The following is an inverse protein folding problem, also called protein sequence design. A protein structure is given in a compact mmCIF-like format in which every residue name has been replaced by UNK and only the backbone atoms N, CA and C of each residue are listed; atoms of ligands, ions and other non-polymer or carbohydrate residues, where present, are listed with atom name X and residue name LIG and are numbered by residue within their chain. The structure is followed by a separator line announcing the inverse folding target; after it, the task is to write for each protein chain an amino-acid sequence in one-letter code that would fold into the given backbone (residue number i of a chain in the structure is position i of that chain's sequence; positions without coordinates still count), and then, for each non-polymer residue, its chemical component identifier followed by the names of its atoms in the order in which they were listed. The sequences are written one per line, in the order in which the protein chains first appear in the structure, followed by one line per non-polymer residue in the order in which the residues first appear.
data_IF_899344492637
#
_entry.id   IF_899344492637
#
_cell.length_a   1.000
_cell.length_b   1.000
_cell.length_c   1.000
_cell.angle_alpha   90.00
_cell.angle_beta   90.00
_cell.angle_gamma   90.00
#
_symmetry.space_group_name_H-M   'P 1'
#
loop_
_entity.id
_entity.type
_entity.pdbx_description
1 polymer ?
#
# COMPACT_ATOMS: atom_id res chain seq x y z
N UNK A 1 -6.22 23.04 -4.83
CA UNK A 1 -5.32 23.48 -3.39
C UNK A 1 -6.25 23.06 -2.31
N UNK A 2 -5.53 21.80 -1.81
CA UNK A 2 -5.79 21.34 -0.78
C UNK A 2 -4.96 20.79 -0.24
N UNK A 3 -3.83 21.09 -0.36
CA UNK A 3 -2.64 21.30 0.83
C UNK A 3 -2.01 21.99 1.60
N UNK A 4 -2.90 23.31 1.58
CA UNK A 4 -2.07 24.32 2.79
C UNK A 4 -3.21 25.17 3.89
N UNK A 5 -3.84 24.02 4.24
CA UNK A 5 -4.45 24.05 5.53
C UNK A 5 -5.10 23.46 6.70
N UNK A 6 -3.90 22.28 6.65
CA UNK A 6 -4.42 21.10 8.07
C UNK A 6 -2.63 21.31 8.26
N UNK A 7 -2.39 21.63 9.95
CA UNK A 7 -1.28 20.67 10.78
C UNK A 7 -0.55 20.12 10.65
N UNK A 8 0.50 21.16 9.65
CA UNK A 8 1.38 20.13 8.85
C UNK A 8 2.72 19.69 9.52
N UNK A 9 2.89 20.57 11.42
CA UNK A 9 4.17 19.86 11.72
C UNK A 9 3.68 18.78 12.75
N UNK A 10 2.11 18.54 12.88
CA UNK A 10 1.86 17.42 14.03
C UNK A 10 1.58 16.04 12.36
N UNK A 11 0.79 16.28 12.01
CA UNK A 11 1.05 15.37 10.57
C UNK A 11 1.97 15.19 9.89
N UNK A 12 3.36 15.93 9.91
CA UNK A 12 4.51 15.59 9.58
C UNK A 12 5.28 14.70 10.53
N UNK A 13 5.21 15.04 11.79
CA UNK A 13 5.81 14.24 12.99
C UNK A 13 5.04 12.53 12.78
N UNK A 14 3.73 12.67 12.59
CA UNK A 14 3.40 11.15 12.93
C UNK A 14 4.02 10.68 10.99
N UNK A 15 3.60 11.51 10.25
CA UNK A 15 3.87 10.60 8.64
C UNK A 15 5.72 10.23 8.79
N UNK A 16 6.28 10.91 9.21
CA UNK A 16 7.75 10.29 9.38
C UNK A 16 7.78 9.13 10.24
N UNK A 17 7.34 9.30 11.67
CA UNK A 17 7.68 8.28 12.46
C UNK A 17 6.87 6.78 11.77
N UNK A 18 5.68 7.04 11.14
CA UNK A 18 5.10 5.52 10.43
C UNK A 18 5.46 5.87 8.76
N UNK A 19 6.07 6.37 8.25
CA UNK A 19 7.34 5.79 7.49
C UNK A 19 8.50 5.43 7.86
N UNK A 20 8.95 5.68 9.30
CA UNK A 20 10.03 4.69 9.51
C UNK A 20 10.25 3.60 9.73
N UNK A 21 8.54 3.02 10.97
CA UNK A 21 8.25 1.50 10.91
C UNK A 21 7.78 0.96 10.34
N UNK A 22 7.34 1.84 9.17
CA UNK A 22 7.21 1.00 7.82
C UNK A 22 8.96 0.73 7.13
N UNK A 23 9.48 1.22 6.97
CA UNK A 23 10.93 1.11 6.22
C UNK A 23 11.83 0.44 6.83
N UNK A 24 11.70 -0.06 8.51
CA UNK A 24 12.38 -1.05 9.30
C UNK A 24 11.77 -2.36 8.75
N UNK A 25 10.49 -2.49 8.35
CA UNK A 25 9.79 -4.10 7.94
C UNK A 25 10.61 -4.49 6.77
N UNK A 26 10.84 -5.89 7.07
CA UNK A 26 11.37 -6.75 6.66
C UNK A 26 10.62 -6.63 5.18
N UNK A 27 11.13 -7.49 3.89
CA UNK A 27 10.57 -7.94 2.76
C UNK A 27 9.88 -9.41 2.87
N UNK A 28 8.21 -9.23 2.36
CA UNK A 28 8.13 -10.08 2.35
C UNK A 28 8.72 -11.57 2.42
N UNK A 29 8.52 -12.82 3.08
CA UNK A 29 9.17 -13.62 2.73
C UNK A 29 8.43 -15.16 3.27
N UNK A 30 9.02 -16.49 2.67
CA UNK A 30 8.12 -17.66 3.19
C UNK A 30 9.50 -18.49 3.55
N UNK A 31 8.83 -18.82 5.15
CA UNK A 31 9.86 -19.78 5.98
C UNK A 31 8.96 -20.50 6.58
N UNK A 32 9.24 -21.55 7.02
CA UNK A 32 8.66 -22.74 7.80
C UNK A 32 7.10 -23.09 6.84
N UNK A 33 7.38 -23.23 5.17
CA UNK A 33 6.23 -22.88 5.02
C UNK A 33 4.71 -22.14 5.04
N UNK A 34 5.19 -20.65 5.81
CA UNK A 34 4.70 -19.88 6.19
C UNK A 34 4.72 -18.34 5.26
N UNK A 35 3.48 -18.29 4.78
CA UNK A 35 4.07 -16.22 4.41
C UNK A 35 4.19 -15.40 5.82
N UNK A 36 5.37 -14.85 5.76
CA UNK A 36 5.70 -13.93 6.69
C UNK A 36 5.10 -12.65 5.60
N UNK A 37 3.84 -11.73 6.02
CA UNK A 37 3.62 -10.77 5.32
C UNK A 37 3.99 -9.58 6.25
N UNK A 38 5.24 -8.72 5.67
CA UNK A 38 5.08 -7.26 6.91
C UNK A 38 3.66 -6.14 5.91
N UNK A 39 2.79 -6.05 6.57
CA UNK A 39 1.68 -5.08 6.51
C UNK A 39 0.98 -4.23 7.27
N UNK A 40 0.38 -3.64 6.98
CA UNK A 40 -0.69 -2.48 7.73
C UNK A 40 -1.85 -3.43 7.99
N UNK A 41 -2.15 -3.66 9.18
CA UNK A 41 -3.00 -4.16 9.37
C UNK A 41 -4.52 -3.33 10.54
N UNK A 42 -5.71 -3.61 10.43
CA UNK A 42 -6.70 -3.24 10.68
C UNK A 42 -7.69 -4.27 11.42
N UNK A 43 -8.65 -3.54 12.72
CA UNK A 43 -9.22 -4.46 13.33
C UNK A 43 -10.57 -4.61 12.84
N UNK A 44 -10.80 -5.55 12.67
CA UNK A 44 -12.60 -5.74 12.29
C UNK A 44 -13.32 -5.83 13.39
N UNK A 45 -14.02 -5.06 13.42
CA UNK A 45 -15.20 -4.78 14.51
C UNK A 45 -16.60 -5.25 14.49
N UNK A 46 -17.15 -5.52 12.42
CA UNK A 46 -18.36 -6.06 12.54
C UNK A 46 -17.99 -6.41 11.06
N UNK A 47 -18.61 -7.99 11.44
CA UNK A 47 -18.78 -8.93 9.88
C UNK A 47 -20.02 -9.06 10.02
N UNK A 48 -21.01 -8.71 9.33
CA UNK A 48 -22.70 -8.98 8.74
C UNK A 48 -23.00 -9.63 7.63
N UNK A 49 -24.03 -10.26 7.61
CA UNK A 49 -24.42 -11.17 6.67
C UNK A 49 -25.30 -10.13 5.73
N UNK A 50 -25.28 -9.47 4.69
CA UNK A 50 -26.29 -9.17 3.93
C UNK A 50 -27.37 -10.23 2.98
N UNK A 51 -28.45 -10.33 3.73
CA UNK A 51 -29.62 -11.12 3.13
C UNK A 51 -29.55 -10.84 1.55
N UNK A 52 -29.55 -11.46 0.88
CA UNK A 52 -29.98 -11.35 -0.51
C UNK A 52 -30.56 -12.20 -1.04
N UNK A 53 -31.91 -11.81 -1.66
CA UNK A 53 -33.18 -13.07 -2.29
C UNK A 53 -32.49 -13.92 -3.02
N UNK A 54 -31.79 -13.58 -3.61
CA UNK A 54 -31.61 -14.57 -4.74
C UNK A 54 -30.42 -15.85 -4.32
N UNK A 55 -30.52 -17.13 -4.64
CA UNK A 55 -30.05 -18.36 -4.42
C UNK A 55 -29.00 -18.35 -5.86
N UNK A 56 -27.65 -17.21 -5.04
CA UNK A 56 -26.87 -17.19 -5.68
C UNK A 56 -25.78 -17.84 -4.97
N UNK A 57 -24.73 -18.80 -5.48
CA UNK A 57 -23.70 -19.55 -4.76
C UNK A 57 -22.81 -18.26 -3.52
N UNK A 58 -23.03 -16.84 -4.06
CA UNK A 58 -22.05 -16.00 -3.22
C UNK A 58 -23.19 -15.71 -2.26
N UNK A 59 -22.70 -15.19 -1.27
CA UNK A 59 -22.75 -15.05 -0.37
C UNK A 59 -22.00 -13.27 0.26
N UNK A 60 -22.88 -11.93 0.28
CA UNK A 60 -22.27 -10.40 0.65
C UNK A 60 -22.73 -10.32 1.90
N UNK A 61 -21.21 -10.06 2.56
CA UNK A 61 -21.42 -9.69 3.84
C UNK A 61 -20.55 -8.12 4.22
N UNK A 62 -21.39 -6.92 4.91
CA UNK A 62 -21.05 -5.79 5.15
C UNK A 62 -19.70 -6.29 6.17
N UNK A 63 -18.46 -5.58 6.12
CA UNK A 63 -17.34 -5.49 6.96
C UNK A 63 -17.19 -4.20 7.38
N UNK A 64 -16.68 -3.74 8.51
CA UNK A 64 -16.63 -2.63 9.20
C UNK A 64 -15.22 -3.02 9.78
N UNK A 65 -14.28 -2.40 9.92
CA UNK A 65 -12.77 -2.03 10.23
C UNK A 65 -12.40 -0.68 11.13
N UNK A 66 -11.80 -0.78 12.26
CA UNK A 66 -11.32 0.68 12.30
C UNK A 66 -10.37 1.34 11.29
N UNK A 67 -10.30 2.63 11.38
CA UNK A 67 -9.56 2.97 10.38
C UNK A 67 -9.78 3.21 8.47
N UNK A 68 -10.90 2.16 8.60
CA UNK A 68 -11.46 2.08 7.27
C UNK A 68 -12.84 2.32 6.92
N UNK A 69 -13.09 2.92 5.59
CA UNK A 69 -14.48 2.98 5.28
C UNK A 69 -15.07 1.37 5.42
N UNK A 70 -16.54 1.53 5.52
CA UNK A 70 -17.85 0.14 5.71
C UNK A 70 -17.33 -0.32 4.17
N UNK A 71 -17.00 -1.56 4.46
CA UNK A 71 -16.69 -2.32 2.92
C UNK A 71 -17.61 -3.54 2.81
N UNK A 72 -18.00 -4.08 1.52
CA UNK A 72 -18.65 -5.30 0.84
C UNK A 72 -18.02 -6.10 0.54
N UNK A 73 -18.15 -7.24 1.08
CA UNK A 73 -17.44 -8.27 0.81
C UNK A 73 -18.30 -9.41 -0.21
N UNK A 74 -18.10 -9.75 -1.37
CA UNK A 74 -18.44 -11.40 -1.62
C UNK A 74 -18.15 -12.23 -1.57
N UNK A 75 -18.25 -13.56 -1.21
CA UNK A 75 -17.26 -14.46 -1.22
C UNK A 75 -18.39 -16.06 -0.80
N UNK A 76 -17.97 -17.06 -1.79
CA UNK A 76 -18.58 -18.52 -1.24
C UNK A 76 -18.21 -18.70 -0.03
N UNK A 77 -17.44 -18.32 0.50
CA UNK A 77 -17.14 -18.47 1.66
C UNK A 77 -17.83 -18.11 2.93
N UNK A 78 -18.69 -19.47 4.09
CA UNK A 78 -19.32 -18.93 5.46
C UNK A 78 -18.59 -17.86 6.19
N UNK A 79 -18.80 -16.80 6.40
CA UNK A 79 -18.01 -16.19 7.43
C UNK A 79 -18.71 -16.13 8.71
N UNK A 80 -17.78 -15.86 9.87
CA UNK A 80 -18.70 -16.32 11.38
C UNK A 80 -18.96 -14.44 11.44
N UNK A 81 -20.26 -14.57 11.58
CA UNK A 81 -21.08 -13.30 11.98
C UNK A 81 -20.94 -12.40 13.56
N UNK A 82 -20.37 -11.38 13.19
CA UNK A 82 -20.65 -10.77 14.82
C UNK A 82 -20.45 -9.45 14.68
N UNK A 83 -20.25 -8.48 15.98
CA UNK A 83 -20.58 -6.99 16.25
C UNK A 83 -19.87 -6.94 17.58
N UNK A 84 -19.75 -6.03 18.07
CA UNK A 84 -18.70 -5.70 19.40
C UNK A 84 -19.74 -5.58 20.29
N UNK A 85 -21.01 -5.50 20.48
CA UNK A 85 -21.53 -6.31 21.44
C UNK A 85 -22.00 -7.93 22.01
N UNK A 86 -21.67 -8.77 20.90
CA UNK A 86 -21.43 -9.85 20.74
C UNK A 86 -19.91 -10.39 20.25
N UNK A 87 -19.07 -10.43 21.29
CA UNK A 87 -18.05 -10.35 21.13
C UNK A 87 -17.84 -12.23 20.30
N UNK A 88 -16.83 -12.75 19.71
CA UNK A 88 -16.40 -13.81 18.98
C UNK A 88 -15.36 -14.49 19.61
N UNK A 89 -15.26 -15.65 19.73
CA UNK A 89 -13.17 -16.27 20.10
C UNK A 89 -12.36 -16.05 19.13
N UNK A 90 -12.92 -15.81 17.37
CA UNK A 90 -11.99 -15.67 16.39
C UNK A 90 -12.44 -13.74 16.21
N UNK A 91 -10.87 -13.98 16.09
CA UNK A 91 -10.61 -12.49 15.31
C UNK A 91 -10.31 -12.30 14.12
N UNK A 92 -10.45 -11.27 13.10
CA UNK A 92 -10.87 -10.77 12.13
C UNK A 92 -10.15 -9.70 11.80
N UNK A 93 -8.85 -9.60 10.85
CA UNK A 93 -8.27 -8.56 10.45
C UNK A 93 -8.29 -8.04 9.21
N UNK A 94 -8.09 -7.12 8.59
CA UNK A 94 -8.10 -6.73 7.12
C UNK A 94 -6.67 -6.34 6.86
N UNK A 95 -5.99 -6.76 5.94
CA UNK A 95 -4.31 -6.47 5.66
C UNK A 95 -4.08 -5.70 4.65
N UNK A 96 -3.11 -4.63 4.66
CA UNK A 96 -2.38 -4.29 3.36
C UNK A 96 -1.12 -4.69 3.00
N UNK A 97 -1.12 -5.21 2.07
CA UNK A 97 0.19 -5.60 2.09
C UNK A 97 1.12 -5.01 2.10
N UNK A 98 2.56 -4.57 2.29
CA UNK A 98 3.42 -3.72 2.29
C UNK A 98 4.23 -3.70 1.43
N UNK A 99 3.89 -2.89 0.67
CA UNK A 99 5.23 -2.41 -0.25
C UNK A 99 6.04 -1.48 -0.53
N UNK A 100 7.56 -1.50 -0.69
CA UNK A 100 8.78 -0.62 -0.57
C UNK A 100 8.14 0.48 -2.32
N UNK A 101 7.40 0.07 -2.97
CA UNK A 101 7.20 0.95 -4.17
C UNK A 101 6.37 1.91 -3.43
N UNK A 102 5.14 2.15 -2.02
CA UNK A 102 4.71 3.07 -1.71
C UNK A 102 5.24 4.45 -1.25
N UNK A 103 6.96 4.08 -0.83
CA UNK A 103 7.56 4.87 -0.26
C UNK A 103 8.47 6.05 -1.26
N UNK A 104 7.80 5.69 -2.79
CA UNK A 104 8.24 7.15 -3.69
C UNK A 104 9.26 6.48 -4.16
N UNK A 105 10.23 5.28 -3.92
CA UNK A 105 11.37 5.37 -4.60
C UNK A 105 11.94 4.95 -6.35
N UNK A 106 11.87 6.08 -6.94
CA UNK A 106 12.21 5.76 -8.36
C UNK A 106 12.64 4.16 -8.29
N UNK A 107 11.82 3.75 -9.50
CA UNK A 107 11.96 2.17 -9.82
C UNK A 107 13.12 2.92 -11.12
N UNK A 108 14.43 1.95 -11.46
CA UNK A 108 15.40 2.49 -11.93
C UNK A 108 15.41 1.66 -13.62
N UNK A 109 13.60 2.09 -13.96
CA UNK A 109 12.76 1.84 -14.98
C UNK A 109 12.58 2.62 -16.07
N UNK A 110 13.14 3.90 -15.66
CA UNK A 110 13.19 4.73 -17.00
C UNK A 110 15.05 5.08 -17.55
N UNK A 111 15.04 3.93 -17.83
CA UNK A 111 16.31 3.75 -18.99
C UNK A 111 15.47 4.82 -19.96
N UNK A 112 16.33 6.19 -20.38
CA UNK A 112 16.07 6.85 -21.85
C UNK A 112 16.34 5.72 -22.81
N UNK A 113 14.87 5.49 -23.74
CA UNK A 113 15.06 4.61 -25.34
C UNK A 113 16.89 5.70 -25.76
N UNK A 114 17.80 4.49 -25.68
CA UNK A 114 18.67 5.17 -26.83
C UNK A 114 18.05 4.61 -28.14
N UNK A 115 17.70 5.39 -28.98
CA UNK A 115 17.33 4.99 -30.19
C UNK A 115 18.31 4.87 -31.05
N UNK A 116 18.90 3.49 -31.39
CA UNK A 116 20.10 3.51 -32.43
C UNK A 116 19.90 3.99 -33.61
N UNK A 117 20.31 5.24 -33.57
CA UNK A 117 20.00 6.00 -34.88
C UNK A 117 21.20 5.75 -36.20
N UNK A 118 21.64 3.99 -36.57
CA UNK A 118 22.65 3.86 -37.14
C UNK A 118 22.20 4.49 -38.53
N UNK A 119 23.08 5.65 -38.90
CA UNK A 119 22.91 5.97 -39.62
C UNK A 119 24.48 6.04 -40.44
N UNK A 120 24.50 5.86 -41.40
CA UNK A 120 25.49 5.16 -42.19
C UNK A 120 26.53 6.51 -42.92
N UNK A 121 27.92 5.96 -42.53
CA UNK A 121 29.25 6.70 -42.89
C UNK A 121 29.11 7.11 -44.30
N UNK A 122 28.97 8.55 -45.00
CA UNK A 122 29.53 8.86 -46.18
C UNK A 122 30.53 10.22 -46.17
N UNK A 123 31.41 9.98 -46.42
CA UNK A 123 32.99 10.47 -46.82
C UNK A 123 32.48 12.21 -46.96
N UNK A 124 32.97 13.31 -46.64
CA UNK A 124 33.87 14.56 -47.56
C UNK A 124 34.34 16.04 -46.33
N UNK A 125 35.21 15.88 -45.93
CA UNK A 125 35.77 16.90 -45.81
C UNK A 125 35.67 18.64 -45.44
N UNK A 126 36.95 19.03 -44.24
CA UNK A 126 37.08 20.04 -43.83
C UNK A 126 36.37 21.42 -43.72
N UNK A 127 36.62 22.45 -42.63
CA UNK A 127 36.66 23.71 -41.63
C UNK A 127 35.64 24.13 -41.68
N UNK A 128 36.03 24.34 -40.36
CA UNK A 128 35.34 25.45 -39.81
C UNK A 128 35.94 25.69 -37.56
N UNK A 129 35.98 26.28 -36.95
CA UNK A 129 36.46 26.86 -36.12
C UNK A 129 35.61 26.84 -34.81
N UNK A 130 36.03 27.23 -33.45
CA UNK A 130 34.73 26.99 -32.86
C UNK A 130 34.16 27.98 -32.17
N UNK A 131 32.81 27.84 -31.58
CA UNK A 131 31.91 28.11 -30.73
C UNK A 131 31.73 27.99 -29.63
N UNK A 132 32.03 28.44 -28.49
CA UNK A 132 31.78 28.44 -27.23
C UNK A 132 30.53 28.39 -26.74
N UNK A 133 30.40 27.08 -25.71
CA UNK A 133 29.22 26.46 -24.97
C UNK A 133 29.34 26.11 -23.97
N UNK A 134 30.27 26.73 -22.68
CA UNK A 134 30.30 26.75 -21.08
C UNK A 134 28.84 27.28 -20.90
N UNK A 135 27.79 26.22 -20.36
CA UNK A 135 26.90 26.62 -19.62
C UNK A 135 26.16 25.07 -20.22
N UNK A 136 26.37 24.17 -19.81
CA UNK A 136 25.57 22.59 -19.31
C UNK A 136 26.08 21.88 -18.20
N UNK A 137 25.21 22.10 -16.79
CA UNK A 137 25.20 21.46 -15.59
C UNK A 137 25.10 20.27 -15.70
N UNK A 138 26.50 19.14 -15.79
CA UNK A 138 26.20 17.78 -15.24
C UNK A 138 25.54 17.55 -14.03
N UNK A 139 24.07 17.28 -14.10
CA UNK A 139 24.24 16.61 -12.87
C UNK A 139 22.29 16.16 -12.79
N UNK A 140 21.99 15.00 -13.15
CA UNK A 140 20.94 14.43 -12.92
C UNK A 140 21.17 13.47 -11.90
N UNK A 141 21.50 14.24 -10.88
CA UNK A 141 21.43 13.77 -9.45
C UNK A 141 20.07 13.70 -8.89
N UNK A 142 20.09 12.34 -8.25
CA UNK A 142 18.27 12.26 -7.78
C UNK A 142 18.21 13.59 -6.70
N UNK A 143 17.38 14.69 -6.66
CA UNK A 143 16.94 15.75 -5.86
C UNK A 143 16.87 14.66 -4.29
N UNK A 144 17.17 14.49 -3.67
CA UNK A 144 17.09 14.28 -2.10
C UNK A 144 16.34 14.96 -2.08
N UNK A 145 15.30 14.34 -2.30
CA UNK A 145 13.52 14.65 -1.59
C UNK A 145 13.80 14.65 -0.06
N UNK A 146 13.04 15.69 0.86
CA UNK A 146 13.23 16.38 2.12
C UNK A 146 12.37 15.08 2.73
N UNK A 147 13.01 14.58 3.64
CA UNK A 147 12.00 13.10 4.33
C UNK A 147 10.54 13.36 4.74
N UNK A 148 10.55 14.80 5.24
CA UNK A 148 9.17 15.09 5.31
C UNK A 148 7.94 14.95 4.15
N UNK A 149 8.39 15.30 2.99
CA UNK A 149 7.78 15.83 1.73
C UNK A 149 7.40 14.06 1.58
N UNK A 150 8.68 12.87 1.29
CA UNK A 150 8.43 11.38 1.16
C UNK A 150 6.98 10.95 2.29
N UNK A 151 7.28 11.39 3.41
CA UNK A 151 6.39 10.82 4.16
C UNK A 151 4.73 11.51 4.13
N UNK A 152 4.81 12.71 3.93
CA UNK A 152 3.58 13.11 3.22
C UNK A 152 3.21 12.50 2.40
N UNK A 153 3.52 12.37 1.10
CA UNK A 153 3.01 11.42 -0.08
C UNK A 153 2.90 10.25 0.39
N UNK A 154 3.66 9.43 1.27
CA UNK A 154 3.21 8.19 1.80
C UNK A 154 1.38 8.25 2.58
N UNK A 155 1.13 9.10 3.05
CA UNK A 155 -0.16 9.85 3.77
C UNK A 155 -1.34 9.54 2.92
N UNK A 156 -1.12 10.31 1.91
CA UNK A 156 -1.66 10.65 0.33
C UNK A 156 -1.92 9.10 -0.39
N UNK A 157 -0.86 8.64 -0.09
CA UNK A 157 -0.97 7.16 -0.81
C UNK A 157 -1.51 5.94 0.29
N UNK A 158 -1.82 6.42 1.69
CA UNK A 158 -2.38 5.68 2.29
C UNK A 158 -3.99 5.88 2.26
N UNK A 159 -4.38 6.96 1.85
CA UNK A 159 -5.80 7.12 1.46
C UNK A 159 -6.14 6.90 0.42
N UNK A 160 -5.59 6.15 -0.73
CA UNK A 160 -5.99 5.53 -1.75
C UNK A 160 -6.41 4.39 -1.47
N UNK A 161 -7.74 3.90 -2.19
CA UNK A 161 -8.19 2.65 -2.50
C UNK A 161 -6.99 1.29 -2.70
N UNK A 162 -6.89 0.21 -1.76
CA UNK A 162 -6.28 -0.93 -2.15
C UNK A 162 -6.40 -1.97 -1.45
N UNK A 163 -5.86 -3.08 -2.23
CA UNK A 163 -6.21 -4.71 -2.71
C UNK A 163 -5.62 -5.05 -1.09
N UNK A 164 -6.82 -5.54 -0.33
CA UNK A 164 -6.76 -5.66 0.73
C UNK A 164 -7.16 -7.68 1.24
N UNK A 165 -6.11 -8.24 2.42
CA UNK A 165 -7.06 -9.45 2.65
C UNK A 165 -7.23 -9.57 3.94
N UNK A 166 -8.56 -9.95 3.91
CA UNK A 166 -9.25 -10.73 4.98
C UNK A 166 -8.83 -11.78 5.59
N UNK A 167 -8.51 -11.90 6.48
CA UNK A 167 -8.03 -12.78 7.63
C UNK A 167 -8.40 -13.23 8.77
N UNK A 168 -8.35 -14.65 8.85
CA UNK A 168 -9.51 -14.89 10.52
C UNK A 168 -7.84 -15.56 11.16
N UNK A 169 -7.67 -14.88 12.52
CA UNK A 169 -7.10 -16.10 13.10
C UNK A 169 -7.68 -17.63 13.43
N UNK A 170 -6.69 -18.42 13.46
CA UNK A 170 -6.89 -19.56 13.77
C UNK A 170 -6.04 -20.12 15.24
N UNK A 171 -4.75 -19.50 15.47
CA UNK A 171 -4.28 -19.75 16.85
C UNK A 171 -3.42 -18.56 16.99
N UNK A 172 -3.00 -17.88 18.38
CA UNK A 172 -2.78 -17.27 18.90
C UNK A 172 -1.14 -17.26 17.60
N UNK A 173 -0.89 -15.81 17.01
CA UNK A 173 -0.19 -15.56 16.20
C UNK A 173 -0.06 -15.87 14.33
N UNK A 174 -1.65 -17.26 14.72
CA UNK A 174 -1.20 -17.54 13.18
C UNK A 174 -2.66 -17.22 12.18
N UNK A 175 -2.42 -16.62 10.97
CA UNK A 175 -3.56 -16.19 10.23
C UNK A 175 -3.98 -16.95 9.37
N UNK A 176 -4.89 -17.19 8.85
CA UNK A 176 -5.58 -18.35 7.35
C UNK A 176 -6.09 -16.66 6.69
N UNK A 177 -5.86 -16.79 5.39
CA UNK A 177 -6.91 -16.08 4.26
C UNK A 177 -7.96 -16.66 4.35
N UNK A 178 -8.84 -15.35 4.04
CA UNK A 178 -10.04 -15.98 3.98
C UNK A 178 -10.66 -15.41 3.03
N UNK A 179 -11.57 -15.39 2.12
CA UNK A 179 -12.76 -14.91 1.09
C UNK A 179 -11.72 -14.60 0.12
N UNK A 180 -10.80 -15.56 -0.33
CA UNK A 180 -10.19 -15.11 -1.16
C UNK A 180 -10.30 -15.05 -2.64
N UNK A 181 -11.65 -15.48 -2.87
CA UNK A 181 -12.54 -16.10 -4.45
C UNK A 181 -12.38 -14.35 -4.92
N UNK A 182 -12.45 -13.26 -4.43
CA UNK A 182 -12.09 -12.01 -5.23
C UNK A 182 -11.46 -11.08 -4.62
N UNK A 183 -10.93 -9.77 -5.43
CA UNK A 183 -10.52 -8.48 -4.23
C UNK A 183 -11.30 -7.82 -3.98
N UNK A 184 -10.67 -7.58 -2.79
CA UNK A 184 -11.21 -6.98 -1.30
C UNK A 184 -10.49 -5.38 -1.78
N UNK A 185 -11.40 -4.69 -1.74
CA UNK A 185 -10.81 -3.18 -2.22
C UNK A 185 -10.93 -2.19 -0.52
N UNK A 186 -9.94 -2.02 -0.03
CA UNK A 186 -10.24 -1.19 1.07
C UNK A 186 -9.74 0.09 0.64
N UNK A 187 -10.41 1.41 2.04
CA UNK A 187 -10.16 2.74 1.83
C UNK A 187 -9.60 3.12 3.28
N UNK A 188 -8.35 3.96 3.84
CA UNK A 188 -8.58 4.43 5.23
C UNK A 188 -10.02 6.01 4.89
N UNK A 189 -10.46 6.30 6.03
CA UNK A 189 -11.91 6.55 6.14
C UNK A 189 -10.72 8.30 6.04
N UNK A 190 -9.58 8.40 6.94
CA UNK A 190 -9.22 10.26 7.16
C UNK A 190 -7.61 9.55 7.53
N UNK A 191 -6.62 10.12 7.60
CA UNK A 191 -5.36 10.25 7.67
C UNK A 191 -5.10 10.27 9.13
N UNK A 192 -6.40 10.63 10.03
CA UNK A 192 -6.37 10.75 11.63
C UNK A 192 -6.85 9.49 11.89
N UNK A 193 -6.48 8.60 11.29
CA UNK A 193 -7.20 6.92 11.58
C UNK A 193 -5.63 6.48 11.64
N UNK A 194 -5.13 7.02 11.44
CA UNK A 194 -3.26 6.42 11.17
C UNK A 194 -3.08 5.87 13.04
N UNK A 195 -3.51 6.13 14.16
CA UNK A 195 -3.27 5.48 15.14
C UNK A 195 -3.94 4.44 15.38
N UNK A 196 -4.77 4.34 14.30
CA UNK A 196 -5.57 2.87 14.48
C UNK A 196 -4.94 1.80 13.37
N UNK A 197 -4.44 1.77 12.94
CA UNK A 197 -3.41 1.25 11.99
C UNK A 197 -2.44 0.67 12.81
N UNK A 198 -1.82 -0.53 12.69
CA UNK A 198 -1.23 -1.40 13.51
C UNK A 198 -0.10 -2.04 12.14
N UNK A 199 1.32 -1.63 12.37
CA UNK A 199 2.37 -1.76 10.80
C UNK A 199 3.09 -3.02 11.69
N UNK A 200 2.87 -4.53 11.46
CA UNK A 200 4.04 -5.25 11.54
C UNK A 200 4.18 -6.11 10.73
N UNK A 201 4.34 -7.47 10.92
CA UNK A 201 4.25 -8.31 9.89
C UNK A 201 3.42 -10.00 10.46
N UNK A 202 2.29 -9.86 9.90
CA UNK A 202 1.45 -11.52 10.61
C UNK A 202 2.12 -12.42 9.32
N UNK A 203 2.09 -13.64 10.11
CA UNK A 203 2.15 -14.72 9.53
C UNK A 203 0.53 -15.36 9.03
N UNK A 204 0.84 -16.02 7.92
CA UNK A 204 0.01 -16.76 7.20
C UNK A 204 0.31 -17.82 6.60
N UNK A 205 -1.18 -19.11 6.76
CA UNK A 205 -1.28 -20.30 6.19
C UNK A 205 -1.67 -20.69 4.86
#
# INVERSE_FOLDING_TARGET
TQVSSLQQTVAADLALKFYDELEQLRAPRFANCRLHLPCISFCVTEVRRIHSQNQEALIMYKIKADGLNDLLVITKEILVQFWRAKPIQQTFLLVRPWDRYLLGVPDFAEQPDFADDQKSVEYGTELGSPMDYSDRPPSGLPVEEEPGLRALRLMVRLEQPFDAFLLAQQRVGEYKRIASDYNIIAQVKDIASIDSMDVGTVEIL
#
